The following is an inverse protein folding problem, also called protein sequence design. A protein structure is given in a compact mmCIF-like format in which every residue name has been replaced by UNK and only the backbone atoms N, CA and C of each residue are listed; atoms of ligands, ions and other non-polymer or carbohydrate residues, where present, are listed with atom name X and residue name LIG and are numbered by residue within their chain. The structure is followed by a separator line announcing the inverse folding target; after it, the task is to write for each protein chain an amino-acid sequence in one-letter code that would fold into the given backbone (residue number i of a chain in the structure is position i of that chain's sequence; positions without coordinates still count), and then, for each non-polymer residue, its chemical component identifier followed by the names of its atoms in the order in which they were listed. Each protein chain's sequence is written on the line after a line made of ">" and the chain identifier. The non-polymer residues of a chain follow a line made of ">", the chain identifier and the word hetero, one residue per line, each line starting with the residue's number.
data_IF_988283576028
#
_entry.id   IF_988283576028
#
_cell.length_a   1.000
_cell.length_b   1.000
_cell.length_c   1.000
_cell.angle_alpha   90.00
_cell.angle_beta   90.00
_cell.angle_gamma   90.00
#
_symmetry.space_group_name_H-M   'P 1'
#
loop_
_entity.id
_entity.type
_entity.pdbx_description
1 polymer ?
#
# COMPACT_ATOMS: atom_id res chain seq x y z
N UNK A 1 42.79 -1.87 -17.55
CA UNK A 1 41.97 -1.03 -18.00
C UNK A 1 40.77 -0.70 -17.31
N UNK A 2 40.09 -0.13 -16.16
CA UNK A 2 39.69 -0.77 -15.14
C UNK A 2 37.96 -0.31 -15.62
N UNK A 3 37.10 -1.54 -15.69
CA UNK A 3 35.73 -1.52 -15.93
C UNK A 3 34.99 -0.16 -15.22
N UNK A 4 34.12 0.91 -15.27
CA UNK A 4 33.56 2.04 -14.49
C UNK A 4 32.47 1.17 -13.90
N UNK A 5 33.00 0.27 -13.01
CA UNK A 5 32.26 -0.06 -11.46
C UNK A 5 31.88 1.60 -11.34
N UNK A 6 30.70 1.69 -11.20
CA UNK A 6 29.66 2.86 -10.93
C UNK A 6 29.53 2.57 -9.02
N UNK A 7 30.53 2.55 -8.75
CA UNK A 7 30.19 2.45 -7.32
C UNK A 7 29.39 3.56 -6.85
N UNK A 8 28.12 3.72 -6.10
CA UNK A 8 27.39 4.45 -5.30
C UNK A 8 27.21 5.93 -6.00
N UNK A 9 26.18 5.91 -6.66
CA UNK A 9 25.26 7.48 -7.11
C UNK A 9 24.36 7.25 -5.72
N UNK A 10 24.57 7.56 -4.70
CA UNK A 10 24.34 7.87 -3.17
C UNK A 10 23.37 9.03 -3.66
N UNK A 11 21.80 9.01 -3.71
CA UNK A 11 20.52 10.21 -3.55
C UNK A 11 19.50 9.24 -3.92
N UNK A 12 19.13 8.87 -2.54
CA UNK A 12 17.69 8.21 -1.98
C UNK A 12 17.56 6.87 -2.71
N UNK A 13 17.51 5.45 -2.59
CA UNK A 13 16.63 4.55 -2.30
C UNK A 13 16.40 4.31 -3.51
N UNK A 14 17.46 3.21 -3.75
CA UNK A 14 17.24 1.36 -4.18
C UNK A 14 18.38 1.03 -4.59
N UNK A 15 18.95 -0.34 -4.11
CA UNK A 15 19.90 -0.96 -4.16
C UNK A 15 20.12 -1.41 -5.50
N UNK A 16 20.81 -0.57 -6.24
CA UNK A 16 21.42 -1.57 -7.68
C UNK A 16 22.02 -2.33 -7.78
N UNK A 17 21.80 -3.64 -8.08
CA UNK A 17 22.30 -5.23 -8.12
C UNK A 17 23.07 -4.73 -9.79
N UNK A 18 23.73 -4.06 -10.14
CA UNK A 18 24.53 -4.40 -11.88
C UNK A 18 24.13 -4.07 -13.03
N UNK A 19 23.61 -2.64 -13.57
CA UNK A 19 23.86 -2.67 -15.05
C UNK A 19 25.14 -1.77 -15.04
N UNK A 20 26.22 -2.62 -15.70
CA UNK A 20 27.53 -2.71 -16.39
C UNK A 20 26.90 -1.54 -17.76
N UNK A 21 27.55 -0.36 -18.25
CA UNK A 21 27.38 -0.01 -19.32
C UNK A 21 29.24 -0.03 -19.82
N UNK A 22 28.90 -0.90 -20.68
CA UNK A 22 30.25 -1.18 -21.53
C UNK A 22 30.48 -0.13 -22.85
N UNK A 23 31.98 0.98 -22.04
CA UNK A 23 32.24 2.17 -22.95
C UNK A 23 32.83 1.56 -24.50
N UNK A 24 33.28 0.57 -25.07
CA UNK A 24 33.47 0.46 -26.37
C UNK A 24 32.73 0.32 -27.10
N UNK A 25 31.34 -0.77 -26.37
CA UNK A 25 30.45 -1.33 -27.19
C UNK A 25 28.69 -0.49 -27.13
N UNK A 26 28.56 0.23 -25.92
CA UNK A 26 27.71 0.72 -25.86
C UNK A 26 26.39 -0.15 -25.34
N UNK A 27 26.68 -1.24 -24.88
CA UNK A 27 25.75 -2.14 -24.18
C UNK A 27 25.65 -2.05 -23.13
N UNK A 28 24.39 -2.34 -22.96
CA UNK A 28 23.84 -2.97 -21.57
C UNK A 28 23.83 -4.31 -20.90
N UNK A 29 24.87 -4.49 -20.20
CA UNK A 29 24.80 -5.73 -19.52
C UNK A 29 24.02 -6.03 -18.32
N UNK A 30 22.99 -6.84 -18.09
CA UNK A 30 22.71 -6.99 -17.00
C UNK A 30 23.07 -9.01 -16.75
N UNK A 31 23.16 -9.48 -15.59
CA UNK A 31 23.69 -10.56 -15.34
C UNK A 31 23.23 -11.49 -15.77
N UNK A 32 21.97 -11.54 -16.35
CA UNK A 32 21.16 -12.44 -17.56
C UNK A 32 21.18 -12.15 -18.95
N UNK A 33 21.24 -11.06 -19.17
CA UNK A 33 21.20 -10.55 -20.70
C UNK A 33 21.74 -9.24 -21.21
N UNK A 34 22.09 -9.35 -22.22
CA UNK A 34 22.96 -8.33 -22.95
C UNK A 34 21.87 -7.53 -23.99
N UNK A 35 21.63 -6.19 -23.71
CA UNK A 35 21.04 -5.56 -24.64
C UNK A 35 21.99 -4.38 -25.29
N UNK A 36 21.04 -4.24 -26.08
CA UNK A 36 21.68 -3.22 -27.45
C UNK A 36 21.50 -1.61 -26.32
N UNK A 37 22.73 -0.98 -26.16
CA UNK A 37 22.32 0.47 -25.51
C UNK A 37 21.45 1.67 -26.33
N UNK A 38 20.57 1.83 -26.51
CA UNK A 38 20.16 3.23 -27.43
C UNK A 38 19.82 4.40 -26.51
N UNK A 39 19.96 5.62 -27.21
CA UNK A 39 20.03 7.14 -26.63
C UNK A 39 18.59 7.02 -25.19
N UNK A 40 17.52 6.61 -26.28
CA UNK A 40 16.40 6.48 -25.30
C UNK A 40 16.15 5.55 -23.86
N UNK A 41 17.42 4.23 -24.39
CA UNK A 41 17.16 3.34 -23.25
C UNK A 41 18.27 3.94 -21.94
N UNK A 42 18.98 4.54 -21.79
CA UNK A 42 19.88 5.19 -21.54
C UNK A 42 19.36 6.66 -20.48
N UNK A 43 18.53 6.78 -21.12
CA UNK A 43 16.97 8.36 -20.71
C UNK A 43 16.55 7.32 -19.76
N UNK A 44 15.93 6.31 -20.28
CA UNK A 44 15.28 5.64 -19.42
C UNK A 44 15.91 5.24 -17.65
N UNK A 45 16.72 5.23 -17.97
CA UNK A 45 17.87 3.81 -16.90
C UNK A 45 18.23 5.23 -15.88
N UNK A 46 18.96 6.57 -16.87
CA UNK A 46 19.52 7.18 -15.91
C UNK A 46 19.17 8.79 -15.61
N UNK A 47 17.97 9.16 -16.13
CA UNK A 47 17.20 10.60 -16.07
C UNK A 47 16.37 10.10 -15.13
N UNK A 48 15.93 11.22 -14.39
CA UNK A 48 14.26 11.14 -13.51
C UNK A 48 13.29 11.34 -14.35
N UNK A 49 13.52 12.15 -15.61
CA UNK A 49 12.60 13.02 -16.91
C UNK A 49 12.90 12.38 -17.80
N UNK A 50 12.69 11.02 -18.61
CA UNK A 50 13.88 11.08 -19.53
C UNK A 50 12.87 11.51 -21.07
N UNK A 51 13.55 11.56 -21.86
CA UNK A 51 12.84 11.97 -23.19
C UNK A 51 13.27 11.28 -24.34
N UNK A 52 12.49 11.54 -25.64
CA UNK A 52 12.86 10.68 -26.77
C UNK A 52 12.94 9.38 -26.73
N UNK A 53 12.37 8.27 -26.20
CA UNK A 53 12.17 7.16 -26.13
C UNK A 53 11.33 6.68 -26.64
N UNK A 54 11.58 5.35 -27.17
CA UNK A 54 10.92 4.34 -28.04
C UNK A 54 9.67 3.31 -27.24
N UNK A 55 8.79 2.51 -28.44
CA UNK A 55 7.87 1.34 -27.71
C UNK A 55 9.23 0.00 -27.68
N UNK A 56 10.19 0.63 -28.13
CA UNK A 56 11.53 -1.06 -28.05
C UNK A 56 12.36 -0.67 -26.91
N UNK A 57 12.83 0.75 -26.72
CA UNK A 57 13.22 1.46 -25.62
C UNK A 57 12.38 0.94 -24.43
N UNK A 58 11.33 1.21 -23.97
CA UNK A 58 10.17 0.66 -23.18
C UNK A 58 10.31 -0.83 -22.92
N UNK A 59 9.70 -1.68 -23.64
CA UNK A 59 10.42 -3.00 -24.15
C UNK A 59 11.50 -3.26 -23.08
N UNK A 60 12.40 -2.79 -23.48
CA UNK A 60 14.00 -3.60 -23.26
C UNK A 60 14.17 -2.68 -21.59
N UNK A 61 13.58 -1.82 -21.78
CA UNK A 61 13.54 -1.14 -20.04
C UNK A 61 13.13 -2.21 -19.24
N UNK A 62 11.89 -2.72 -19.27
CA UNK A 62 10.84 -3.47 -18.74
C UNK A 62 11.56 -4.74 -18.15
N UNK A 63 12.36 -5.53 -19.25
CA UNK A 63 12.94 -6.54 -19.12
C UNK A 63 14.09 -6.23 -18.22
N UNK A 64 15.01 -5.19 -18.35
CA UNK A 64 15.74 -4.50 -16.94
C UNK A 64 15.32 -4.63 -15.63
N UNK A 65 14.28 -3.86 -15.52
CA UNK A 65 13.73 -3.99 -14.53
C UNK A 65 13.09 -5.17 -14.04
N UNK A 66 12.32 -5.90 -14.63
CA UNK A 66 12.02 -7.57 -14.12
C UNK A 66 13.53 -8.35 -13.72
N UNK A 67 14.37 -8.18 -14.62
CA UNK A 67 15.88 -9.14 -14.28
C UNK A 67 16.32 -8.49 -12.82
N UNK A 68 16.44 -7.03 -12.74
CA UNK A 68 17.20 -6.54 -11.47
C UNK A 68 16.15 -6.55 -10.17
N UNK A 69 15.24 -6.71 -10.55
CA UNK A 69 13.83 -6.70 -9.28
C UNK A 69 13.69 -5.44 -8.49
N UNK A 70 14.66 -4.38 -8.99
CA UNK A 70 14.39 -3.36 -8.26
C UNK A 70 13.46 -2.18 -8.14
N UNK A 71 12.36 -2.91 -9.33
CA UNK A 71 10.94 -2.18 -9.12
C UNK A 71 9.90 -2.72 -7.84
N UNK A 72 10.35 -3.96 -7.29
CA UNK A 72 9.63 -4.41 -6.16
C UNK A 72 10.17 -4.17 -5.02
N UNK A 73 9.25 -4.15 -3.79
CA UNK A 73 9.63 -3.95 -2.56
C UNK A 73 10.08 -5.62 -1.74
N UNK A 74 10.58 -5.40 -0.50
CA UNK A 74 11.27 -6.51 -0.08
C UNK A 74 9.91 -7.83 0.21
N UNK A 75 8.66 -7.24 -0.15
CA UNK A 75 7.80 -8.57 -0.27
C UNK A 75 7.14 -9.10 -1.79
N UNK A 76 7.92 -8.47 -2.69
CA UNK A 76 7.93 -9.05 -4.10
C UNK A 76 7.08 -8.14 -4.35
N UNK A 77 6.32 -7.17 -4.25
CA UNK A 77 4.77 -6.07 -4.79
C UNK A 77 5.97 -5.07 -5.46
N UNK A 78 4.77 -4.60 -6.19
CA UNK A 78 5.31 -3.37 -6.72
C UNK A 78 5.52 -2.16 -5.61
N UNK A 79 6.39 -1.69 -5.50
CA UNK A 79 7.05 -0.81 -4.54
C UNK A 79 6.58 0.27 -5.08
N UNK A 80 6.02 1.02 -4.03
CA UNK A 80 5.24 2.66 -4.66
C UNK A 80 6.55 3.88 -4.34
N UNK A 81 5.85 4.62 -5.31
CA UNK A 81 6.52 5.88 -5.41
C UNK A 81 5.74 7.04 -5.82
N UNK A 82 5.72 8.48 -5.02
CA UNK A 82 5.38 9.77 -6.14
C UNK A 82 6.24 10.04 -7.21
N UNK A 83 6.76 9.66 -7.76
CA UNK A 83 8.05 10.14 -8.50
C UNK A 83 7.71 10.30 -10.33
N UNK A 84 8.14 10.93 -10.64
CA UNK A 84 7.55 11.11 -12.15
C UNK A 84 7.55 9.82 -12.89
N UNK A 85 8.70 9.08 -12.87
CA UNK A 85 9.51 8.22 -13.51
C UNK A 85 8.22 7.04 -12.68
N UNK A 86 8.13 6.66 -12.30
CA UNK A 86 7.58 5.33 -11.06
C UNK A 86 5.76 5.75 -11.87
N UNK A 87 5.33 7.13 -11.30
CA UNK A 87 3.89 7.34 -11.71
C UNK A 87 3.56 7.05 -13.14
N UNK A 88 4.63 7.28 -14.16
CA UNK A 88 4.16 7.83 -15.49
C UNK A 88 4.39 6.35 -16.46
N UNK A 89 5.71 6.07 -15.81
CA UNK A 89 6.43 4.96 -17.02
C UNK A 89 6.20 3.67 -16.17
N UNK A 90 6.71 3.35 -14.46
CA UNK A 90 6.66 2.06 -14.17
C UNK A 90 5.98 1.95 -14.06
N UNK A 91 4.86 2.32 -12.75
CA UNK A 91 3.83 1.67 -12.66
C UNK A 91 2.49 1.28 -13.98
N UNK A 92 2.48 2.30 -14.65
CA UNK A 92 1.24 1.58 -15.75
C UNK A 92 2.11 0.24 -16.87
N UNK A 93 3.26 -0.22 -16.51
CA UNK A 93 4.10 -1.01 -17.36
C UNK A 93 3.76 -2.40 -16.38
N UNK A 94 3.41 -2.42 -15.15
CA UNK A 94 3.16 -3.68 -14.08
C UNK A 94 1.91 -3.36 -13.52
N UNK A 95 0.97 -2.22 -13.50
CA UNK A 95 -0.32 -2.18 -13.17
C UNK A 95 -0.88 -3.42 -13.98
N UNK A 96 -1.63 -4.19 -13.60
CA UNK A 96 -2.68 -5.44 -13.90
C UNK A 96 -3.95 -4.37 -13.98
N UNK A 97 -4.41 -4.84 -15.53
CA UNK A 97 -5.54 -3.77 -15.97
C UNK A 97 -6.75 -4.33 -15.25
N UNK A 98 -7.08 -4.36 -13.70
CA UNK A 98 -8.08 -4.43 -12.90
C UNK A 98 -8.85 -3.25 -13.43
N UNK A 99 -10.02 -4.25 -14.22
CA UNK A 99 -11.18 -3.60 -15.07
C UNK A 99 -12.19 -3.44 -13.74
N UNK A 100 -11.47 -4.36 -12.43
CA UNK A 100 -12.40 -3.97 -11.11
C UNK A 100 -12.12 -2.93 -10.23
N UNK A 101 -12.42 -1.68 -10.48
CA UNK A 101 -12.33 -0.79 -9.55
C UNK A 101 -13.19 -1.13 -8.16
N UNK A 102 -11.98 -1.62 -7.12
CA UNK A 102 -12.66 -1.70 -5.82
C UNK A 102 -13.89 -0.74 -5.38
N UNK A 103 -14.67 -1.00 -5.39
CA UNK A 103 -15.94 -0.26 -4.83
C UNK A 103 -15.61 -0.10 -3.51
N UNK A 104 -14.79 0.63 -2.85
CA UNK A 104 -14.54 0.97 -1.09
C UNK A 104 -15.76 0.48 -0.55
N UNK A 105 -15.42 0.47 0.15
CA UNK A 105 -16.76 -0.16 1.98
C UNK A 105 -17.71 1.03 2.15
N UNK A 106 -18.56 0.83 1.63
CA UNK A 106 -19.71 2.14 1.81
C UNK A 106 -20.52 2.08 3.01
N UNK A 107 -19.93 2.92 4.05
CA UNK A 107 -20.60 2.97 5.00
C UNK A 107 -22.24 3.03 5.18
N UNK A 108 -23.02 1.89 5.60
CA UNK A 108 -24.41 2.06 5.42
C UNK A 108 -24.73 2.49 6.44
N UNK A 109 -24.98 3.52 6.76
CA UNK A 109 -25.98 4.26 7.86
C UNK A 109 -26.87 3.49 8.61
N UNK A 110 -26.96 2.85 9.49
CA UNK A 110 -28.69 2.25 9.71
C UNK A 110 -29.44 3.66 10.13
N UNK A 111 -30.91 3.84 9.19
CA UNK A 111 -31.70 4.51 9.24
C UNK A 111 -32.95 4.45 10.04
N UNK A 112 -32.57 3.23 10.40
CA UNK A 112 -33.56 3.07 11.48
C UNK A 112 -33.80 3.98 12.87
N UNK A 113 -34.95 4.17 13.27
CA UNK A 113 -35.30 5.43 14.55
C UNK A 113 -34.05 4.14 15.34
N UNK A 114 -33.28 4.96 16.51
CA UNK A 114 -32.84 4.35 17.66
C UNK A 114 -33.87 3.52 18.70
N UNK A 115 -33.93 2.20 18.23
CA UNK A 115 -34.74 1.44 19.27
C UNK A 115 -34.60 2.06 20.74
N UNK A 116 -35.28 2.70 21.17
CA UNK A 116 -34.93 2.75 22.60
C UNK A 116 -35.61 1.63 23.32
N UNK A 117 -35.14 0.42 23.63
CA UNK A 117 -35.41 -0.73 24.36
C UNK A 117 -35.61 0.29 26.21
N UNK A 118 -37.47 0.38 26.37
CA UNK A 118 -37.03 0.34 28.04
C UNK A 118 -37.22 -0.66 28.56
N UNK A 119 -36.52 -0.99 29.34
CA UNK A 119 -36.18 -1.91 30.18
C UNK A 119 -37.31 -1.99 32.03
N UNK A 120 -38.06 -3.04 31.62
CA UNK A 120 -39.14 -2.81 32.84
C UNK A 120 -38.60 -3.51 34.67
N UNK A 121 -37.58 -4.44 34.01
CA UNK A 121 -36.84 -5.29 35.38
C UNK A 121 -35.58 -4.62 35.71
N UNK A 122 -34.99 -4.99 36.64
CA UNK A 122 -33.25 -4.95 37.25
C UNK A 122 -32.68 -5.83 36.59
N UNK A 123 -33.35 -7.27 36.95
CA UNK A 123 -32.89 -8.31 36.27
C UNK A 123 -32.44 -8.32 34.51
N UNK A 124 -32.82 -7.78 33.84
CA UNK A 124 -32.35 -7.50 32.56
C UNK A 124 -31.34 -6.50 32.20
N UNK A 125 -31.14 -5.57 32.97
CA UNK A 125 -30.31 -4.53 33.12
C UNK A 125 -28.82 -5.16 33.54
N UNK A 126 -29.08 -6.12 34.74
CA UNK A 126 -27.87 -7.29 35.18
C UNK A 126 -27.50 -7.95 33.85
N UNK A 127 -28.67 -8.28 33.55
CA UNK A 127 -27.82 -9.08 32.22
C UNK A 127 -27.43 -9.09 30.98
N UNK A 128 -27.61 -7.77 30.54
CA UNK A 128 -26.82 -6.81 29.19
C UNK A 128 -25.51 -6.23 29.80
N UNK A 129 -25.58 -5.89 31.34
CA UNK A 129 -24.31 -5.39 31.97
C UNK A 129 -23.59 -6.66 32.13
N UNK A 130 -23.68 -7.88 32.52
CA UNK A 130 -22.80 -9.05 31.64
C UNK A 130 -22.55 -9.27 30.25
N UNK A 131 -23.36 -8.81 29.67
CA UNK A 131 -23.06 -8.85 27.85
C UNK A 131 -22.07 -7.69 27.75
N UNK A 132 -22.31 -6.77 27.92
CA UNK A 132 -20.90 -5.79 27.43
C UNK A 132 -19.69 -5.94 27.97
N UNK A 133 -19.96 -6.41 29.57
CA UNK A 133 -19.10 -7.17 29.90
C UNK A 133 -18.04 -8.15 29.40
N UNK A 134 -18.67 -8.87 28.63
CA UNK A 134 -17.98 -9.97 28.09
C UNK A 134 -18.20 -9.23 26.90
N UNK A 135 -18.47 -8.84 26.60
CA UNK A 135 -17.69 -7.96 25.08
C UNK A 135 -16.97 -7.07 24.93
N UNK A 136 -16.44 -6.37 26.27
CA UNK A 136 -14.99 -5.72 26.72
C UNK A 136 -13.84 -6.71 26.86
N UNK A 137 -14.04 -8.04 27.32
CA UNK A 137 -13.38 -8.91 27.64
C UNK A 137 -12.68 -9.39 26.64
N UNK A 138 -13.54 -9.50 25.58
CA UNK A 138 -13.43 -9.78 24.41
C UNK A 138 -12.43 -9.03 23.07
N UNK A 139 -12.41 -7.83 23.86
CA UNK A 139 -11.46 -6.84 23.10
C UNK A 139 -12.15 -5.40 22.03
N UNK A 140 -13.85 -5.62 22.52
CA UNK A 140 -14.56 -4.64 22.01
C UNK A 140 -14.95 -3.31 22.95
N UNK A 141 -13.45 -2.27 22.40
CA UNK A 141 -14.02 -1.36 23.52
C UNK A 141 -14.62 -0.29 23.10
N UNK A 142 -15.64 -0.23 22.26
CA UNK A 142 -17.10 0.46 21.69
C UNK A 142 -18.00 0.51 22.66
N UNK A 143 -17.93 0.43 23.95
CA UNK A 143 -19.57 0.41 24.78
C UNK A 143 -19.36 1.61 26.13
N UNK A 144 -18.69 2.24 25.80
CA UNK A 144 -18.42 2.94 27.58
C UNK A 144 -19.72 3.59 26.99
N UNK A 145 -20.40 4.23 26.11
CA UNK A 145 -22.13 4.88 26.09
C UNK A 145 -23.28 4.17 26.46
N UNK A 146 -22.77 2.73 26.20
CA UNK A 146 -23.95 1.82 26.55
C UNK A 146 -23.90 1.64 28.19
N UNK A 147 -22.81 1.45 28.70
CA UNK A 147 -22.16 1.30 29.74
C UNK A 147 -23.01 2.58 31.20
N UNK A 148 -22.50 3.60 30.67
CA UNK A 148 -23.37 4.59 31.15
C UNK A 148 -24.66 5.28 31.44
N UNK A 149 -25.37 4.47 30.13
CA UNK A 149 -26.63 4.55 29.76
C UNK A 149 -27.36 3.52 30.95
N UNK A 150 -26.66 2.18 31.43
CA UNK A 150 -27.45 1.26 32.09
C UNK A 150 -27.19 1.54 33.07
N UNK A 151 -25.85 2.39 33.40
CA UNK A 151 -25.91 2.24 35.25
C UNK A 151 -26.96 4.01 35.44
N UNK A 152 -27.50 4.47 34.52
CA UNK A 152 -27.85 5.62 34.92
C UNK A 152 -29.54 5.20 35.30
N UNK A 153 -29.92 4.17 34.01
CA UNK A 153 -31.48 3.96 34.24
C UNK A 153 -31.64 4.11 35.79
N UNK A 154 -31.01 2.75 36.96
CA UNK A 154 -31.63 2.55 38.13
C UNK A 154 -31.26 3.77 39.53
N UNK A 155 -30.19 4.87 38.58
CA UNK A 155 -30.14 6.05 39.31
C UNK A 155 -31.40 6.90 39.37
N UNK A 156 -32.26 7.11 38.26
CA UNK A 156 -32.99 7.73 37.80
C UNK A 156 -33.81 7.43 38.83
N UNK A 157 -34.43 5.71 38.45
CA UNK A 157 -35.38 5.21 39.70
C UNK A 157 -35.05 5.08 41.13
N UNK A 158 -34.24 5.77 41.54
CA UNK A 158 -33.11 5.89 42.80
C UNK A 158 -33.47 4.28 43.75
N UNK A 159 -33.11 3.27 42.83
CA UNK A 159 -33.04 2.11 43.48
C UNK A 159 -31.67 1.89 43.56
N UNK A 160 -30.59 2.80 43.45
CA UNK A 160 -28.83 2.49 43.70
C UNK A 160 -28.78 3.95 43.79
N UNK A 161 -28.09 4.63 44.66
CA UNK A 161 -27.47 6.06 44.81
C UNK A 161 -26.38 6.46 44.35
#
# INVERSE_FOLDING_TARGET
>A
MDPLIMRRYQSGCLVVKLVVKDKRTGLIETERKQIIGTPGLFQLIFYNKPVGYNNDDLKNYKSVLETTNVHRDTRGRLAHSSKYKYTKIIKPMFSRQRNVAGTGMSMKYNNYPVEYVYWDSPNELVDRLKLLVASQSAGNNSHDNKIVAIINEPREVNIIC
#
